data_IF_854566083141
#
_entry.id   IF_854566083141
#
_cell.length_a   1.000
_cell.length_b   1.000
_cell.length_c   1.000
_cell.angle_alpha   90.00
_cell.angle_beta   90.00
_cell.angle_gamma   90.00
#
_symmetry.space_group_name_H-M   'P 1'
#
loop_
_entity.id
_entity.type
_entity.pdbx_description
1 polymer ?
#
# COMPACT_ATOMS: atom_id res chain seq x y z
N UNK A 1 3.97 -18.30 -9.71
CA UNK A 1 4.17 -16.65 -9.15
C UNK A 1 3.28 -16.24 -8.02
N UNK A 2 3.57 -16.78 -6.76
CA UNK A 2 2.41 -16.43 -5.48
C UNK A 2 1.84 -15.41 -5.74
N UNK A 3 2.79 -13.61 -6.07
CA UNK A 3 2.30 -12.76 -5.82
C UNK A 3 1.34 -12.19 -7.13
N UNK A 4 1.45 -12.94 -8.88
CA UNK A 4 1.26 -12.69 -9.74
C UNK A 4 -0.43 -13.28 -9.84
N UNK A 5 -0.67 -14.12 -8.61
CA UNK A 5 -1.71 -14.80 -8.34
C UNK A 5 -2.76 -14.05 -7.66
N UNK A 6 -1.86 -13.66 -6.75
CA UNK A 6 -2.55 -13.14 -5.42
C UNK A 6 -3.05 -11.52 -6.11
N UNK A 7 -1.75 -10.78 -6.91
CA UNK A 7 -2.57 -9.74 -7.48
C UNK A 7 -3.76 -9.67 -8.81
N UNK A 8 -3.86 -11.01 -9.20
CA UNK A 8 -4.54 -11.05 -10.42
C UNK A 8 -6.21 -11.75 -9.77
N UNK A 9 -5.86 -11.97 -8.81
CA UNK A 9 -6.88 -12.17 -7.71
C UNK A 9 -7.89 -10.68 -6.49
N UNK A 10 -7.00 -10.23 -7.02
CA UNK A 10 -6.96 -8.68 -6.39
C UNK A 10 -7.87 -7.94 -7.31
N UNK A 11 -7.79 -7.65 -8.92
CA UNK A 11 -8.40 -7.70 -9.74
C UNK A 11 -9.90 -8.07 -10.43
N UNK A 12 -9.89 -9.77 -10.00
CA UNK A 12 -11.31 -9.75 -9.42
C UNK A 12 -12.05 -8.81 -8.79
N UNK A 13 -11.60 -8.89 -7.67
CA UNK A 13 -12.15 -8.49 -6.20
C UNK A 13 -12.37 -6.78 -6.79
N UNK A 14 -12.37 -5.74 -7.70
CA UNK A 14 -12.21 -4.36 -7.86
C UNK A 14 -13.33 -3.63 -7.18
N UNK A 15 -14.06 -4.39 -6.77
CA UNK A 15 -15.71 -3.53 -5.38
C UNK A 15 -14.09 -2.25 -4.63
N UNK A 16 -14.16 -1.44 -4.27
CA UNK A 16 -13.57 -0.54 -3.65
C UNK A 16 -13.01 -1.04 -1.98
N UNK A 17 -14.24 -1.55 -1.22
CA UNK A 17 -14.27 -2.08 -0.15
C UNK A 17 -12.75 -3.60 0.08
N UNK A 18 -13.09 -4.47 -0.78
CA UNK A 18 -12.03 -5.79 -1.12
C UNK A 18 -10.50 -5.19 -0.91
N UNK A 19 -11.01 -3.89 -2.00
CA UNK A 19 -9.37 -3.60 -2.82
C UNK A 19 -8.51 -2.96 -1.36
N UNK A 20 -9.13 -2.28 -1.06
CA UNK A 20 -8.34 -1.56 1.11
C UNK A 20 -8.03 -2.67 2.22
N UNK A 21 -9.36 -3.86 1.62
CA UNK A 21 -8.87 -4.30 2.90
C UNK A 21 -7.48 -5.56 2.09
N UNK A 22 -7.52 -5.89 1.06
CA UNK A 22 -6.49 -6.83 0.54
C UNK A 22 -5.14 -5.76 0.81
N UNK A 23 -4.86 -4.37 0.66
CA UNK A 23 -3.95 -3.64 0.60
C UNK A 23 -3.36 -3.50 1.94
N UNK A 24 -4.24 -3.41 2.67
CA UNK A 24 -4.27 -3.60 4.61
C UNK A 24 -3.48 -4.72 4.76
N UNK A 25 -3.87 -6.12 4.13
CA UNK A 25 -3.33 -7.40 4.49
C UNK A 25 -2.08 -7.73 3.66
N UNK A 26 -1.98 -7.39 2.19
CA UNK A 26 -0.14 -6.90 2.13
C UNK A 26 0.14 -6.16 2.92
N UNK A 27 0.26 -4.92 3.11
CA UNK A 27 1.02 -3.71 3.77
C UNK A 27 1.44 -4.52 5.09
N UNK A 28 0.71 -5.10 5.79
CA UNK A 28 0.81 -6.32 7.68
C UNK A 28 2.08 -7.60 6.97
N UNK A 29 1.27 -7.91 5.79
CA UNK A 29 2.54 -9.11 5.56
C UNK A 29 3.99 -8.70 4.93
N UNK A 30 4.26 -7.16 4.61
CA UNK A 30 5.52 -7.04 4.53
C UNK A 30 5.44 -6.84 2.82
N UNK A 31 4.43 -6.92 2.25
CA UNK A 31 4.98 -6.72 0.68
C UNK A 31 5.53 -5.43 0.04
N UNK A 32 5.80 -5.13 -0.35
CA UNK A 32 6.52 -4.00 -0.82
C UNK A 32 6.22 -3.46 -2.37
N UNK A 33 5.72 -2.01 -2.76
CA UNK A 33 5.35 -1.56 -4.08
C UNK A 33 6.48 -2.23 -5.10
N UNK A 34 7.86 -2.28 -4.65
CA UNK A 34 8.75 -2.88 -5.64
C UNK A 34 8.63 -4.21 -5.79
N UNK A 35 8.73 -4.93 -4.87
CA UNK A 35 8.43 -6.57 -5.27
C UNK A 35 7.01 -6.84 -6.51
N UNK A 36 6.15 -5.61 -5.95
CA UNK A 36 4.92 -5.72 -7.02
C UNK A 36 5.32 -5.46 -8.63
N UNK A 37 6.10 -4.18 -8.73
CA UNK A 37 7.32 -3.66 -10.16
C UNK A 37 7.59 -4.63 -10.43
N UNK A 38 8.62 -5.53 -9.69
CA UNK A 38 9.20 -6.36 -10.51
C UNK A 38 8.60 -8.12 -10.69
N UNK A 39 7.28 -8.09 -10.39
CA UNK A 39 6.46 -9.00 -11.13
C UNK A 39 5.81 -8.44 -12.06
N UNK A 40 5.07 -7.11 -12.32
CA UNK A 40 4.49 -6.69 -13.09
C UNK A 40 5.46 -6.95 -14.61
N UNK A 41 6.69 -6.68 -14.35
CA UNK A 41 7.48 -6.39 -15.62
C UNK A 41 7.85 -7.93 -15.82
N UNK A 42 7.78 -8.79 -15.44
CA UNK A 42 7.67 -10.68 -15.98
C UNK A 42 6.80 -10.46 -16.74
N UNK A 43 5.26 -10.09 -16.64
CA UNK A 43 4.26 -10.21 -17.67
C UNK A 43 4.38 -10.11 -18.82
N UNK A 44 4.27 -10.75 -19.73
CA UNK A 44 4.39 -10.57 -21.17
C UNK A 44 3.33 -9.80 -22.27
N UNK A 45 2.43 -10.14 -21.75
CA UNK A 45 1.26 -9.93 -22.11
C UNK A 45 0.51 -8.36 -21.58
N UNK A 46 0.75 -7.00 -22.37
CA UNK A 46 0.56 -5.90 -22.54
C UNK A 46 -0.84 -5.52 -22.09
N UNK A 47 -1.92 -5.88 -21.74
CA UNK A 47 -3.02 -5.29 -21.55
C UNK A 47 -3.18 -6.01 -19.90
N UNK A 48 -2.50 -6.84 -19.55
CA UNK A 48 -2.73 -7.25 -18.23
C UNK A 48 -1.26 -6.69 -17.25
N UNK A 49 -0.52 -6.38 -18.12
CA UNK A 49 0.71 -5.62 -17.77
C UNK A 49 -0.27 -4.28 -17.21
N UNK A 50 -0.91 -3.55 -18.08
CA UNK A 50 -1.39 -2.09 -17.86
C UNK A 50 -1.89 -2.20 -16.83
N UNK A 51 -2.87 -3.49 -16.79
CA UNK A 51 -4.03 -3.37 -15.68
C UNK A 51 -3.49 -3.72 -14.59
N UNK A 52 -2.53 -3.98 -14.33
CA UNK A 52 -1.69 -4.39 -12.72
C UNK A 52 -0.81 -3.41 -12.59
N UNK A 53 -0.37 -2.29 -13.55
CA UNK A 53 0.20 -1.20 -13.38
C UNK A 53 -0.40 -0.37 -12.80
N UNK A 54 -1.87 -0.14 -13.23
CA UNK A 54 -2.61 0.34 -12.23
C UNK A 54 -3.01 0.22 -10.80
N UNK A 55 -3.27 -1.06 -10.72
CA UNK A 55 -3.24 -1.79 -8.91
C UNK A 55 -2.03 -1.32 -8.70
N UNK A 56 -0.74 -1.53 -9.11
CA UNK A 56 0.17 -1.27 -8.23
C UNK A 56 0.60 0.35 -8.13
N UNK A 57 -0.06 1.33 -8.72
CA UNK A 57 -0.14 2.85 -8.73
C UNK A 57 -0.87 3.26 -7.04
N UNK A 58 -1.81 2.13 -6.87
CA UNK A 58 -3.09 2.13 -6.07
C UNK A 58 -2.34 2.04 -4.56
N UNK A 59 -1.50 0.66 -4.63
CA UNK A 59 -0.87 0.39 -4.21
C UNK A 59 0.21 0.94 -2.97
N UNK A 60 0.53 1.97 -3.69
CA UNK A 60 1.94 2.49 -3.56
C UNK A 60 1.58 3.89 -3.07
N UNK A 61 0.29 4.53 -3.72
CA UNK A 61 -0.31 5.30 -2.69
C UNK A 61 -0.82 5.15 -1.45
N UNK A 62 -1.40 3.98 -1.29
CA UNK A 62 -2.19 3.39 0.18
C UNK A 62 -0.79 3.47 1.02
N UNK A 63 0.36 2.90 0.64
CA UNK A 63 1.46 2.63 1.34
C UNK A 63 1.85 3.80 1.79
N UNK A 64 2.53 4.91 1.01
CA UNK A 64 2.57 6.43 1.37
C UNK A 64 1.40 7.39 2.37
N UNK A 65 0.14 6.80 2.30
CA UNK A 65 -0.76 7.39 2.60
C UNK A 65 -0.59 6.79 4.36
N UNK A 66 -0.33 5.49 4.51
CA UNK A 66 -0.23 4.87 5.80
C UNK A 66 0.83 5.53 6.34
N UNK A 67 2.38 5.61 5.59
CA UNK A 67 3.18 5.81 6.23
C UNK A 67 3.05 7.68 6.86
N UNK A 68 2.45 8.12 5.83
CA UNK A 68 2.38 10.03 6.40
C UNK A 68 1.72 9.78 7.24
N UNK A 69 0.50 8.93 7.31
CA UNK A 69 -0.79 8.97 8.90
C UNK A 69 0.05 8.71 9.88
N UNK A 70 1.35 7.30 10.29
CA UNK A 70 2.51 7.03 11.27
C UNK A 70 3.32 8.23 11.46
N UNK A 71 3.44 9.05 10.69
CA UNK A 71 4.72 10.06 10.85
C UNK A 71 3.79 11.41 11.52
N UNK A 72 2.42 12.03 10.86
CA UNK A 72 1.43 12.94 11.71
C UNK A 72 1.07 12.31 13.01
N UNK A 73 0.76 10.84 13.36
CA UNK A 73 0.50 10.80 14.62
C UNK A 73 1.01 10.92 15.64
N UNK A 74 2.45 10.70 15.16
CA UNK A 74 4.42 10.56 15.74
C UNK A 74 4.09 12.32 15.92
N UNK A 75 4.31 13.03 14.87
CA UNK A 75 4.42 14.28 15.60
C UNK A 75 3.57 14.98 16.37
N UNK A 76 2.43 14.75 16.14
CA UNK A 76 0.84 14.63 17.02
C UNK A 76 1.49 14.84 18.48
N UNK A 77 1.63 13.68 18.48
CA UNK A 77 2.25 13.05 20.15
C UNK A 77 3.83 13.88 20.77
N UNK A 78 4.22 13.98 19.77
CA UNK A 78 5.65 14.77 20.22
C UNK A 78 4.92 16.23 20.47
N UNK A 79 4.71 16.53 19.49
CA UNK A 79 3.45 18.03 20.12
C UNK A 79 2.81 18.16 21.38
N UNK A 80 2.28 17.34 21.91
CA UNK A 80 1.73 17.25 22.66
C UNK A 80 2.70 16.69 24.13
N UNK A 81 3.85 16.03 24.04
CA UNK A 81 4.56 16.01 25.02
C UNK A 81 5.27 17.35 25.04
N UNK A 82 5.60 17.99 24.01
CA UNK A 82 6.50 19.19 24.44
C UNK A 82 5.75 20.48 25.00
N UNK A 83 4.35 20.41 25.01
CA UNK A 83 3.33 21.33 25.61
C UNK A 83 2.96 20.63 26.88
N UNK A 84 3.09 19.68 27.19
CA UNK A 84 3.02 19.09 28.79
C UNK A 84 4.12 19.50 29.21
N UNK A 85 5.34 19.58 28.64
CA UNK A 85 6.74 19.73 29.50
C UNK A 85 7.03 21.30 29.80
N UNK A 86 6.18 21.50 28.72
CA UNK A 86 6.62 23.95 28.75
C UNK A 86 5.29 24.10 29.77
N UNK A 87 4.36 23.54 30.39
CA UNK A 87 3.44 23.99 31.47
C UNK A 87 3.90 23.30 32.71
N UNK A 88 4.96 22.67 33.27
CA UNK A 88 5.48 22.54 34.48
C UNK A 88 6.66 23.22 34.86
#
# INVERSE_FOLDING_TARGET
MKILDDIQSALQDSNTKPMTRRFTEWYKSGKTPDEFSAAIAQIKIESKRKGFGALHSHYRMFVQYEVNKAKRAAEAAAKKAAEAAAAI
#
